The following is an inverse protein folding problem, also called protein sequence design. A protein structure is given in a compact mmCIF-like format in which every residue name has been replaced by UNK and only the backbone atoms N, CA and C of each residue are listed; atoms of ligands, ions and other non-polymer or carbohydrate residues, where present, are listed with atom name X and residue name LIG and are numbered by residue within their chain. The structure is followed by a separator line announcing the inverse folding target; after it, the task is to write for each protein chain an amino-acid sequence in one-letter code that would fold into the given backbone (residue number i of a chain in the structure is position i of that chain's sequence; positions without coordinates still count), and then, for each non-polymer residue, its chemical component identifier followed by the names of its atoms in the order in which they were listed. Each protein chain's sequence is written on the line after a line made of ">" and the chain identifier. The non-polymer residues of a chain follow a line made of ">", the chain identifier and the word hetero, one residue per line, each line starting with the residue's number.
data_IF_172628683005
#
_entry.id   IF_172628683005
#
_cell.length_a   1.000
_cell.length_b   1.000
_cell.length_c   1.000
_cell.angle_alpha   90.00
_cell.angle_beta   90.00
_cell.angle_gamma   90.00
#
_symmetry.space_group_name_H-M   'P 1'
#
loop_
_entity.id
_entity.type
_entity.pdbx_description
1 polymer ?
#
# COMPACT_ATOMS: atom_id res chain seq x y z
N UNK A 1 -37.86 2.24 54.64
CA UNK A 1 -35.95 2.46 54.41
C UNK A 1 -35.88 0.82 53.60
N UNK A 2 -36.55 0.85 52.46
CA UNK A 2 -36.16 -0.64 51.55
C UNK A 2 -36.69 -0.21 49.96
N UNK A 3 -35.99 0.90 49.00
CA UNK A 3 -36.59 0.80 48.12
C UNK A 3 -34.97 1.74 47.17
N UNK A 4 -34.24 1.25 47.13
CA UNK A 4 -33.63 1.76 45.95
C UNK A 4 -32.07 1.22 45.73
N UNK A 5 -32.51 -0.41 45.65
CA UNK A 5 -31.11 -0.94 45.18
C UNK A 5 -31.73 -1.69 43.87
N UNK A 6 -32.85 -1.80 43.72
CA UNK A 6 -33.11 -2.26 42.48
C UNK A 6 -32.91 -1.70 40.87
N UNK A 7 -33.00 -0.38 41.16
CA UNK A 7 -32.51 0.67 39.68
C UNK A 7 -30.95 0.23 39.16
N UNK A 8 -30.03 -0.24 39.82
CA UNK A 8 -28.23 0.08 39.28
C UNK A 8 -28.20 -1.24 38.61
N UNK A 9 -28.82 -2.17 38.76
CA UNK A 9 -27.97 -3.52 37.45
C UNK A 9 -29.07 -3.42 35.99
N UNK A 10 -30.42 -2.31 35.84
CA UNK A 10 -30.73 -2.00 34.97
C UNK A 10 -30.03 -0.65 33.97
N UNK A 11 -29.50 0.33 35.00
CA UNK A 11 -28.76 1.22 34.37
C UNK A 11 -27.27 0.42 33.42
N UNK A 12 -26.63 -0.56 34.15
CA UNK A 12 -25.85 -1.11 34.16
C UNK A 12 -25.95 -1.72 33.02
N UNK A 13 -27.23 -2.41 32.98
CA UNK A 13 -27.39 -2.94 31.55
C UNK A 13 -27.64 -2.18 30.27
N UNK A 14 -27.98 -1.34 30.54
CA UNK A 14 -28.54 0.01 29.46
C UNK A 14 -27.03 0.68 28.79
N UNK A 15 -25.97 1.20 29.63
CA UNK A 15 -25.09 1.52 29.53
C UNK A 15 -24.43 0.13 28.82
N UNK A 16 -23.99 -0.85 29.24
CA UNK A 16 -23.73 -2.11 28.62
C UNK A 16 -24.22 -2.87 27.09
N UNK A 17 -25.57 -1.66 27.27
CA UNK A 17 -26.21 -2.46 25.68
C UNK A 17 -25.80 -0.93 24.67
N UNK A 18 -25.69 -0.13 25.17
CA UNK A 18 -25.18 1.24 24.51
C UNK A 18 -23.83 1.10 24.26
N UNK A 19 -22.72 0.39 24.93
CA UNK A 19 -21.69 0.47 24.27
C UNK A 19 -20.99 -1.06 23.40
N UNK A 20 -22.37 -1.52 23.49
CA UNK A 20 -22.30 -2.60 22.39
C UNK A 20 -22.83 -2.40 21.07
N UNK A 21 -23.83 -1.52 21.14
CA UNK A 21 -24.29 -0.93 20.32
C UNK A 21 -23.26 0.44 19.16
N UNK A 22 -22.36 0.92 20.46
CA UNK A 22 -21.49 1.62 19.42
C UNK A 22 -20.20 0.92 19.00
N UNK A 23 -19.97 -0.18 19.76
CA UNK A 23 -18.74 -1.11 19.22
C UNK A 23 -19.47 -1.65 18.13
N UNK A 24 -20.51 -2.21 17.54
CA UNK A 24 -21.04 -2.44 15.97
C UNK A 24 -20.76 -1.41 15.18
N UNK A 25 -21.15 -0.43 15.29
CA UNK A 25 -21.50 0.72 14.53
C UNK A 25 -20.25 1.40 13.92
N UNK A 26 -19.38 1.07 14.83
CA UNK A 26 -17.80 1.77 14.22
C UNK A 26 -17.04 0.91 12.86
N UNK A 27 -17.82 -0.59 12.98
CA UNK A 27 -17.20 -1.12 11.48
C UNK A 27 -17.61 -0.63 10.22
N UNK A 28 -18.72 -0.03 10.30
CA UNK A 28 -19.28 0.44 9.01
C UNK A 28 -18.61 1.81 8.51
N UNK A 29 -17.90 2.69 9.00
CA UNK A 29 -17.48 3.69 8.74
C UNK A 29 -16.25 3.54 7.78
N UNK A 30 -15.74 2.55 7.58
CA UNK A 30 -14.36 2.65 6.91
C UNK A 30 -14.88 2.45 5.73
N UNK A 31 -14.91 3.90 5.11
CA UNK A 31 -15.38 4.15 3.25
C UNK A 31 -14.35 3.54 2.48
N UNK A 32 -14.80 1.74 2.33
CA UNK A 32 -14.33 1.32 1.23
C UNK A 32 -14.28 2.26 0.22
N UNK A 33 -13.14 3.17 -0.29
CA UNK A 33 -12.73 3.79 -1.60
C UNK A 33 -13.00 2.31 -2.52
N UNK A 34 -13.98 2.58 -3.19
CA UNK A 34 -14.67 1.67 -4.25
C UNK A 34 -12.83 1.64 -5.20
N UNK A 35 -12.16 0.67 -5.02
CA UNK A 35 -10.48 0.54 -6.27
C UNK A 35 -11.15 1.04 -7.55
N UNK A 36 -10.71 1.86 -7.72
CA UNK A 36 -10.60 2.72 -8.86
C UNK A 36 -10.56 1.84 -10.54
N UNK A 37 -9.51 1.28 -9.96
CA UNK A 37 -8.39 0.37 -10.81
C UNK A 37 -9.20 -1.41 -10.70
N UNK A 38 -10.57 -1.44 -11.02
CA UNK A 38 -10.55 -3.08 -11.13
C UNK A 38 -11.12 -2.80 -12.46
N UNK A 39 -11.08 -3.84 -12.82
CA UNK A 39 -10.97 -3.87 -14.26
C UNK A 39 -9.75 -3.35 -15.40
N UNK A 40 -8.65 -2.84 -14.77
CA UNK A 40 -7.93 -1.96 -15.85
C UNK A 40 -7.04 -3.54 -15.43
N UNK A 41 -6.53 -3.38 -17.52
CA UNK A 41 -5.04 -3.96 -17.93
C UNK A 41 -3.62 -3.39 -17.44
N UNK A 42 -3.45 -4.78 -17.29
CA UNK A 42 -1.80 -4.41 -17.29
C UNK A 42 -1.07 -3.09 -18.01
N UNK A 43 -1.11 -3.08 -19.00
CA UNK A 43 -1.05 -1.95 -19.96
C UNK A 43 -1.67 -0.56 -19.52
N UNK A 44 -2.93 -0.64 -18.76
CA UNK A 44 -3.18 0.25 -18.21
C UNK A 44 -2.26 1.17 -17.36
N UNK A 45 -2.79 -0.08 -16.37
CA UNK A 45 -1.65 -0.08 -14.92
C UNK A 45 -0.24 0.54 -14.61
N UNK A 46 -0.01 0.26 -15.64
CA UNK A 46 1.73 0.85 -16.16
C UNK A 46 1.73 2.30 -16.38
N UNK A 47 0.77 2.40 -17.27
CA UNK A 47 0.67 4.18 -18.50
C UNK A 47 0.27 4.82 -17.03
N UNK A 48 -0.93 5.14 -16.14
CA UNK A 48 -1.33 5.45 -15.22
C UNK A 48 -0.31 5.70 -14.12
N UNK A 49 0.34 4.42 -14.05
CA UNK A 49 1.71 4.88 -12.45
C UNK A 49 2.52 5.90 -12.96
N UNK A 50 3.00 5.64 -14.13
CA UNK A 50 3.75 6.15 -15.32
C UNK A 50 3.52 7.46 -15.19
N UNK A 51 2.05 8.08 -15.66
CA UNK A 51 1.75 9.35 -15.36
C UNK A 51 1.57 10.10 -13.92
N UNK A 52 1.39 9.14 -13.07
CA UNK A 52 1.50 9.62 -11.85
C UNK A 52 2.74 9.90 -11.50
N UNK A 53 3.84 9.34 -11.64
CA UNK A 53 5.50 9.40 -11.75
C UNK A 53 5.87 10.79 -12.28
N UNK A 54 5.38 11.25 -13.66
CA UNK A 54 5.92 12.09 -14.10
C UNK A 54 5.53 13.26 -13.21
N UNK A 55 3.90 13.00 -12.72
CA UNK A 55 3.57 14.00 -11.97
C UNK A 55 4.24 14.20 -10.69
N UNK A 56 4.62 13.89 -10.21
CA UNK A 56 5.63 13.58 -9.38
C UNK A 56 4.27 13.45 -8.06
N UNK A 57 3.69 12.44 -8.40
CA UNK A 57 2.47 11.83 -7.36
C UNK A 57 3.20 10.57 -7.19
N UNK A 58 4.39 10.36 -6.03
CA UNK A 58 4.87 9.00 -5.72
C UNK A 58 3.98 7.73 -5.58
N UNK A 59 3.43 8.44 -4.30
CA UNK A 59 2.63 7.38 -3.50
C UNK A 59 1.35 6.92 -4.53
N UNK A 60 0.57 7.73 -5.23
CA UNK A 60 0.04 7.43 -6.39
C UNK A 60 0.87 5.86 -7.14
N UNK A 61 2.09 6.60 -7.70
CA UNK A 61 2.27 5.44 -8.85
C UNK A 61 3.00 4.51 -8.07
N UNK A 62 2.97 4.03 -7.37
CA UNK A 62 3.79 3.45 -5.93
C UNK A 62 2.66 2.19 -5.94
N UNK A 63 1.40 2.69 -5.78
CA UNK A 63 -0.37 2.10 -5.28
C UNK A 63 -0.61 1.67 -7.00
N UNK A 64 0.06 2.24 -8.18
CA UNK A 64 -0.75 1.41 -9.46
C UNK A 64 0.61 0.50 -9.58
N UNK A 65 1.77 0.70 -9.69
CA UNK A 65 2.39 -0.61 -9.90
C UNK A 65 2.27 -1.59 -8.66
N UNK A 66 2.37 -1.68 -7.52
CA UNK A 66 1.73 -2.45 -6.87
C UNK A 66 0.53 -3.27 -6.91
N UNK A 67 0.13 -2.83 -7.36
CA UNK A 67 -1.38 -2.77 -7.97
C UNK A 67 -1.47 -4.20 -9.54
N UNK A 68 -0.55 -3.58 -10.01
CA UNK A 68 0.38 -4.13 -11.64
C UNK A 68 0.78 -5.57 -11.01
N UNK A 69 1.53 -5.18 -10.40
CA UNK A 69 2.30 -6.38 -9.66
C UNK A 69 1.81 -7.46 -9.12
N UNK A 70 0.54 -7.50 -8.56
CA UNK A 70 -0.20 -7.61 -7.64
C UNK A 70 -1.08 -9.02 -8.67
N UNK A 71 -1.75 -8.01 -9.46
CA UNK A 71 -2.88 -9.04 -10.38
C UNK A 71 -2.17 -9.05 -11.60
N UNK A 72 -0.89 -8.91 -12.22
CA UNK A 72 -0.15 -9.10 -13.20
C UNK A 72 1.12 -9.61 -12.86
N UNK A 73 1.56 -10.54 -11.92
CA UNK A 73 2.76 -10.96 -12.16
C UNK A 73 3.86 -11.38 -12.61
N UNK A 74 3.27 -11.38 -14.30
CA UNK A 74 4.57 -12.26 -15.22
C UNK A 74 4.25 -11.40 -16.46
N UNK A 75 5.23 -11.24 -17.06
CA UNK A 75 5.68 -10.40 -18.28
C UNK A 75 6.41 -9.50 -17.81
N UNK A 76 6.58 -8.50 -18.89
CA UNK A 76 6.92 -6.83 -19.36
C UNK A 76 7.17 -6.30 -18.05
N UNK A 77 5.50 -6.18 -18.10
CA UNK A 77 4.97 -4.78 -17.43
C UNK A 77 5.16 -4.87 -16.12
N UNK A 78 5.22 -6.71 -15.45
CA UNK A 78 5.41 -6.62 -14.19
C UNK A 78 7.14 -6.54 -13.60
N UNK A 79 7.74 -6.96 -14.41
CA UNK A 79 9.29 -6.68 -14.30
C UNK A 79 9.53 -5.05 -14.17
N UNK A 80 8.84 -4.26 -15.21
CA UNK A 80 9.29 -3.53 -15.51
C UNK A 80 8.84 -2.27 -14.31
N UNK A 81 7.21 -2.82 -13.56
CA UNK A 81 6.59 -2.16 -12.25
C UNK A 81 7.67 -2.71 -11.35
N UNK A 82 8.24 -3.75 -10.75
CA UNK A 82 9.21 -3.92 -10.20
C UNK A 82 10.57 -2.83 -9.50
N UNK A 83 10.95 -2.93 -11.30
CA UNK A 83 12.06 -1.92 -11.24
C UNK A 83 11.91 -0.43 -11.09
N UNK A 84 10.32 0.16 -11.28
CA UNK A 84 10.04 1.65 -11.12
C UNK A 84 10.35 1.72 -9.48
N UNK A 85 9.22 0.53 -8.82
CA UNK A 85 8.86 0.51 -7.92
C UNK A 85 10.11 1.24 -6.54
N UNK A 86 11.44 0.22 -6.77
CA UNK A 86 12.50 0.76 -6.23
C UNK A 86 12.62 2.65 -6.40
N UNK A 87 12.33 3.12 -7.43
CA UNK A 87 13.13 4.53 -7.95
C UNK A 87 11.92 5.57 -7.17
N UNK A 88 10.50 5.01 -7.22
CA UNK A 88 9.00 5.67 -6.77
C UNK A 88 9.36 6.15 -5.60
N UNK A 89 9.66 4.50 -4.60
CA UNK A 89 9.79 4.50 -2.87
C UNK A 89 10.73 5.21 -2.29
N UNK A 90 12.14 5.43 -2.90
CA UNK A 90 13.16 6.54 -2.58
C UNK A 90 12.60 7.62 -2.86
N UNK A 91 11.95 7.81 -4.02
CA UNK A 91 11.46 9.64 -3.83
C UNK A 91 10.17 9.62 -3.18
N UNK A 92 9.45 8.90 -2.77
CA UNK A 92 8.62 9.27 -1.60
C UNK A 92 8.90 8.79 -0.29
N UNK A 93 10.56 9.17 -0.26
CA UNK A 93 10.87 9.30 0.93
C UNK A 93 11.14 7.92 1.63
N UNK A 94 10.73 6.78 1.09
CA UNK A 94 10.51 5.28 2.33
C UNK A 94 12.05 4.40 1.31
N UNK A 95 13.47 4.88 1.80
CA UNK A 95 14.47 4.09 1.57
C UNK A 95 14.27 3.26 1.55
N UNK A 96 13.87 2.10 2.65
CA UNK A 96 13.79 0.93 3.31
C UNK A 96 12.84 0.04 2.22
N UNK A 97 11.80 0.52 1.88
CA UNK A 97 10.78 0.08 0.62
C UNK A 97 11.72 0.09 -0.64
N UNK A 98 12.57 1.33 -0.87
CA UNK A 98 13.10 0.86 -1.75
C UNK A 98 14.09 0.17 -2.15
N UNK A 99 14.73 0.18 -1.03
CA UNK A 99 15.73 -1.22 -1.12
C UNK A 99 15.39 -2.08 -1.10
N UNK A 100 14.45 -2.81 -0.30
CA UNK A 100 13.86 -4.24 -0.23
C UNK A 100 13.28 -4.34 -2.11
N UNK A 101 12.51 -3.23 -1.97
CA UNK A 101 12.43 -3.57 -4.04
C UNK A 101 13.41 -3.64 -5.46
N UNK A 102 14.10 -3.33 -4.98
CA UNK A 102 15.63 -3.41 -5.45
C UNK A 102 16.12 -4.36 -5.33
N UNK A 103 16.38 -5.16 -3.93
CA UNK A 103 16.68 -6.38 -4.21
C UNK A 103 15.73 -7.50 -4.60
N UNK A 104 14.37 -7.14 -4.47
CA UNK A 104 13.80 -8.45 -4.90
C UNK A 104 13.90 -8.42 -5.94
N UNK A 105 13.73 -7.02 -7.35
CA UNK A 105 13.89 -7.34 -8.43
C UNK A 105 15.53 -8.08 -9.12
N UNK A 106 16.36 -7.87 -7.96
CA UNK A 106 17.92 -8.35 -8.20
C UNK A 106 17.67 -9.79 -7.91
N UNK A 107 17.10 -10.33 -6.99
CA UNK A 107 17.15 -11.67 -6.83
C UNK A 107 15.95 -12.19 -7.92
N UNK A 108 15.01 -11.76 -8.49
CA UNK A 108 14.01 -12.61 -9.38
C UNK A 108 14.53 -12.40 -10.76
N UNK A 109 15.45 -11.07 -11.14
CA UNK A 109 15.75 -11.05 -12.77
C UNK A 109 17.14 -10.76 -13.06
N UNK A 110 17.97 -11.71 -12.16
CA UNK A 110 19.43 -11.66 -12.43
C UNK A 110 20.06 -11.13 -13.64
N UNK A 111 19.78 -11.81 -14.87
CA UNK A 111 19.82 -11.37 -16.18
C UNK A 111 19.12 -10.42 -16.82
N UNK A 112 18.24 -9.83 -16.32
CA UNK A 112 17.20 -8.38 -17.07
C UNK A 112 18.39 -7.61 -17.28
N UNK A 113 18.04 -6.96 -18.58
CA UNK A 113 19.16 -5.93 -18.99
C UNK A 113 18.74 -4.71 -18.00
N UNK A 114 17.91 -4.44 -17.45
CA UNK A 114 18.34 -3.28 -16.65
C UNK A 114 18.51 -3.97 -15.31
N UNK A 115 19.45 -4.94 -14.66
CA UNK A 115 19.71 -5.24 -13.52
C UNK A 115 21.11 -4.30 -12.98
N UNK A 116 21.70 -3.89 -13.54
CA UNK A 116 22.70 -3.16 -13.50
C UNK A 116 22.25 -1.58 -12.51
N UNK A 117 20.46 -1.22 -13.74
CA UNK A 117 20.49 0.24 -12.70
C UNK A 117 20.14 -0.73 -11.58
N UNK A 118 19.51 -1.21 -11.00
CA UNK A 118 18.27 -2.37 -9.37
C UNK A 118 19.68 -2.20 -8.98
N UNK A 119 21.14 -2.27 -8.98
CA UNK A 119 22.26 -2.49 -8.67
C UNK A 119 22.93 -0.39 -8.05
N UNK A 120 22.57 0.13 -9.08
CA UNK A 120 23.16 1.70 -9.25
C UNK A 120 21.85 2.17 -8.21
N UNK A 121 20.58 1.96 -8.11
CA UNK A 121 20.02 2.50 -7.36
C UNK A 121 19.97 2.17 -6.00
N UNK A 122 20.16 0.81 -5.80
CA UNK A 122 20.69 0.35 -3.91
C UNK A 122 21.72 0.70 -3.62
N UNK A 123 23.10 1.17 -4.21
CA UNK A 123 23.92 1.73 -3.66
C UNK A 123 23.81 3.12 -3.39
N UNK A 124 22.78 3.85 -4.16
CA UNK A 124 22.94 5.73 -4.31
C UNK A 124 22.12 5.46 -2.68
N UNK A 125 20.86 4.80 -2.91
CA UNK A 125 19.95 4.88 -1.68
C UNK A 125 20.81 4.37 -0.07
N UNK A 126 21.55 4.09 -0.63
CA UNK A 126 22.07 3.47 0.96
C UNK A 126 23.49 4.78 1.09
N UNK A 127 23.87 5.25 0.19
CA UNK A 127 24.89 6.68 0.34
C UNK A 127 24.09 7.50 0.71
N UNK A 128 22.23 7.73 0.64
CA UNK A 128 21.99 9.02 1.00
C UNK A 128 21.36 9.00 2.20
N UNK A 129 21.47 7.93 2.97
CA UNK A 129 21.13 7.33 4.12
C UNK A 129 22.07 7.55 5.24
N UNK A 130 23.35 7.69 4.95
CA UNK A 130 24.18 7.60 5.80
C UNK A 130 25.00 9.18 5.92
#
# INVERSE_FOLDING_TARGET
>A
MMRSVAAFPSLLRLLAALSLAIAVAGCGLLDSKQDETIGWSANKLYAEARDAQADGAWDKAARYYEKLEARYPYGRFAQQAQLELGYVYWKAEEPGSALAACDRFIKLHPNHPAVDYAYYLNGLINFNED
#
